data_IF_675167570640
#
_entry.id   IF_675167570640
#
_cell.length_a   1.000
_cell.length_b   1.000
_cell.length_c   1.000
_cell.angle_alpha   90.00
_cell.angle_beta   90.00
_cell.angle_gamma   90.00
#
_symmetry.space_group_name_H-M   'P 1'
#
loop_
_entity.id
_entity.type
_entity.pdbx_description
1 polymer ?
#
# COMPACT_ATOMS: atom_id res chain seq x y z
N UNK A 1 30.20 3.31 14.87
CA UNK A 1 29.87 3.42 13.06
C UNK A 1 28.22 3.41 13.47
N UNK A 2 27.30 4.22 13.29
CA UNK A 2 25.95 4.29 13.59
C UNK A 2 25.23 5.87 13.74
N UNK A 3 26.45 6.87 13.00
CA UNK A 3 25.79 8.14 12.94
C UNK A 3 25.58 8.27 11.83
N UNK A 4 25.76 8.24 10.41
CA UNK A 4 25.74 8.28 9.56
C UNK A 4 24.68 8.09 8.21
N UNK A 5 23.57 6.88 8.84
CA UNK A 5 22.68 6.36 8.39
C UNK A 5 21.20 7.08 8.33
N UNK A 6 21.01 7.80 9.62
CA UNK A 6 20.24 8.41 10.02
C UNK A 6 20.14 9.25 9.12
N UNK A 7 20.98 10.39 8.58
CA UNK A 7 20.92 11.66 8.29
C UNK A 7 20.70 11.68 6.87
N UNK A 8 20.96 10.34 5.87
CA UNK A 8 20.76 10.67 4.53
C UNK A 8 18.78 9.86 4.43
N UNK A 9 18.65 9.19 5.40
CA UNK A 9 17.37 8.42 5.36
C UNK A 9 16.60 9.93 6.11
N UNK A 10 16.79 10.33 6.95
CA UNK A 10 15.83 11.71 7.22
C UNK A 10 15.68 12.97 6.17
N UNK A 11 16.96 13.01 5.25
CA UNK A 11 16.83 13.80 4.32
C UNK A 11 16.01 13.16 2.85
N UNK A 12 15.95 11.73 2.69
CA UNK A 12 14.87 11.53 1.52
C UNK A 12 13.50 11.38 2.29
N UNK A 13 13.00 11.08 3.39
CA UNK A 13 11.77 11.18 4.17
C UNK A 13 11.42 12.92 4.31
N UNK A 14 12.16 13.59 3.97
CA UNK A 14 11.68 15.45 4.11
C UNK A 14 11.48 15.46 2.72
N UNK A 15 12.39 15.28 1.67
CA UNK A 15 11.99 15.46 -0.12
C UNK A 15 10.78 14.62 -0.77
N UNK A 16 10.47 13.54 0.09
CA UNK A 16 9.50 12.93 0.44
C UNK A 16 8.15 14.01 0.65
N UNK A 17 7.97 14.08 1.75
CA UNK A 17 7.33 15.11 2.50
C UNK A 17 6.49 15.83 1.60
N UNK A 18 7.48 17.11 1.04
CA UNK A 18 7.39 18.05 0.22
C UNK A 18 6.68 17.68 -1.13
N UNK A 19 7.70 16.71 -1.70
CA UNK A 19 6.55 16.28 -3.06
C UNK A 19 4.97 16.05 -2.53
N UNK A 20 4.80 14.77 -1.36
CA UNK A 20 3.61 15.17 -1.21
C UNK A 20 2.49 16.19 -0.91
N UNK A 21 3.08 17.24 -0.22
CA UNK A 21 2.21 18.00 0.18
C UNK A 21 1.92 18.82 -1.08
N UNK A 22 3.24 19.19 -1.81
CA UNK A 22 2.93 20.06 -3.14
C UNK A 22 1.96 19.43 -4.36
N UNK A 23 2.03 18.11 -4.55
CA UNK A 23 1.24 17.04 -5.07
C UNK A 23 -0.39 17.32 -4.60
N UNK A 24 -0.63 17.59 -3.19
CA UNK A 24 -1.84 17.35 -3.17
C UNK A 24 -2.30 18.71 -2.95
N UNK A 25 -1.75 20.18 -2.73
CA UNK A 25 -2.00 21.64 -2.70
C UNK A 25 -2.32 21.47 -4.92
N UNK A 26 -1.78 21.21 -5.36
CA UNK A 26 -2.02 21.27 -7.03
C UNK A 26 -3.18 20.43 -7.24
N UNK A 27 -3.22 18.94 -6.76
CA UNK A 27 -4.39 18.38 -6.76
C UNK A 27 -6.07 18.61 -6.59
N UNK A 28 -5.82 19.38 -5.35
CA UNK A 28 -7.29 21.08 -4.53
C UNK A 28 -7.51 21.76 -5.65
N UNK A 29 -6.06 22.39 -6.20
CA UNK A 29 -6.40 23.51 -6.87
C UNK A 29 -7.40 22.98 -8.54
N UNK A 30 -7.25 21.54 -8.86
CA UNK A 30 -7.77 21.45 -10.26
C UNK A 30 -9.52 21.24 -10.04
N UNK A 31 -9.63 21.73 -9.02
CA UNK A 31 -11.34 21.29 -8.70
C UNK A 31 -12.12 20.42 -9.07
N UNK A 32 -11.26 19.29 -9.27
CA UNK A 32 -12.04 17.59 -9.40
C UNK A 32 -12.34 16.87 -8.17
N UNK A 33 -13.33 16.69 -8.57
CA UNK A 33 -13.88 15.87 -7.41
C UNK A 33 -13.38 14.45 -6.63
N UNK A 34 -12.71 13.39 -7.57
CA UNK A 34 -12.14 12.72 -7.94
C UNK A 34 -10.69 12.78 -7.54
N UNK A 35 -10.08 13.58 -7.35
CA UNK A 35 -8.73 14.31 -7.09
C UNK A 35 -9.11 14.67 -4.89
N UNK A 36 -10.71 15.90 -5.16
CA UNK A 36 -10.14 15.81 -3.80
C UNK A 36 -11.04 14.97 -2.88
N UNK A 37 -11.37 13.68 -3.38
CA UNK A 37 -11.69 12.33 -2.47
C UNK A 37 -10.62 11.42 -2.08
N UNK A 38 -9.26 11.54 -3.54
CA UNK A 38 -8.13 10.87 -3.21
C UNK A 38 -7.11 11.37 -2.27
N UNK A 39 -7.29 12.79 -2.10
CA UNK A 39 -6.45 13.86 -1.70
C UNK A 39 -6.92 14.04 0.15
N UNK A 40 -8.24 13.55 0.51
CA UNK A 40 -8.63 13.23 2.09
C UNK A 40 -8.33 11.66 2.06
N UNK A 41 -8.30 10.54 1.16
CA UNK A 41 -7.64 9.71 1.98
C UNK A 41 -6.08 9.26 1.48
N UNK A 42 -5.34 10.06 0.91
CA UNK A 42 -4.05 10.42 0.94
C UNK A 42 -3.42 11.07 2.52
N UNK A 43 -4.22 11.99 2.44
CA UNK A 43 -3.99 12.84 4.05
C UNK A 43 -3.56 11.79 5.29
N UNK A 44 -5.45 11.03 5.01
CA UNK A 44 -5.66 10.31 6.21
C UNK A 44 -4.74 9.00 6.33
N UNK A 45 -3.78 8.47 5.42
CA UNK A 45 -2.77 7.75 5.62
C UNK A 45 -1.19 7.94 4.85
N UNK A 46 -1.05 9.33 5.23
CA UNK A 46 0.39 9.89 5.14
C UNK A 46 1.00 9.22 5.96
N UNK A 47 1.05 8.97 7.09
CA UNK A 47 2.05 8.37 8.07
C UNK A 47 2.41 7.27 8.10
N UNK A 48 1.43 6.52 7.55
CA UNK A 48 1.93 5.04 7.35
C UNK A 48 2.48 4.69 5.70
N UNK A 49 1.85 5.95 4.78
CA UNK A 49 3.05 6.08 3.47
C UNK A 49 4.04 6.23 3.77
N UNK A 50 4.83 7.23 4.72
CA UNK A 50 6.11 7.57 5.20
C UNK A 50 6.47 6.27 5.87
N UNK A 51 5.90 5.46 6.70
CA UNK A 51 6.61 5.17 7.28
C UNK A 51 6.97 3.51 6.56
N UNK A 52 6.39 3.18 5.35
CA UNK A 52 6.64 2.31 4.15
C UNK A 52 8.15 2.79 3.49
N UNK A 53 8.22 3.81 3.32
CA UNK A 53 9.56 4.35 2.79
C UNK A 53 10.41 4.19 3.65
N UNK A 54 10.15 4.68 4.96
CA UNK A 54 11.49 4.44 5.91
C UNK A 54 11.66 3.16 6.21
N UNK A 55 10.39 2.07 6.03
CA UNK A 55 11.15 0.73 6.75
C UNK A 55 11.45 -0.66 5.46
N UNK A 56 11.15 0.58 3.96
CA UNK A 56 11.38 -0.21 2.56
C UNK A 56 10.21 -1.31 2.77
N UNK A 57 8.91 -0.91 3.39
CA UNK A 57 7.78 -2.16 3.06
C UNK A 57 7.83 -2.45 2.22
N UNK A 58 7.22 -3.29 1.76
CA UNK A 58 7.07 -4.07 0.02
C UNK A 58 5.60 -4.79 0.46
N UNK A 59 4.74 -4.56 -0.80
CA UNK A 59 3.73 -5.15 -1.31
C UNK A 59 3.56 -6.74 -1.46
N UNK A 60 4.88 -6.93 -1.66
CA UNK A 60 5.21 -8.01 -2.44
C UNK A 60 4.66 -9.36 -1.75
N UNK A 61 4.41 -9.93 -0.67
CA UNK A 61 4.01 -10.93 0.18
C UNK A 61 2.38 -10.94 0.13
N UNK A 62 2.20 -9.53 0.36
CA UNK A 62 0.45 -9.49 0.24
C UNK A 62 -0.25 -9.52 -1.79
N UNK A 63 0.65 -9.17 -2.75
CA UNK A 63 0.31 -9.50 -3.83
C UNK A 63 0.79 -10.66 -4.52
N UNK A 64 1.38 -11.44 -3.79
CA UNK A 64 1.26 -13.06 -3.46
C UNK A 64 0.32 -14.12 -3.13
N UNK A 65 -0.18 -13.38 -1.67
CA UNK A 65 -0.97 -13.96 -1.13
C UNK A 65 -2.84 -13.95 -2.23
N UNK A 66 -2.67 -12.16 -2.68
CA UNK A 66 -3.91 -12.40 -3.52
C UNK A 66 -3.42 -12.80 -4.89
N UNK A 67 -2.52 -13.34 -5.76
CA UNK A 67 -2.06 -14.17 -6.80
C UNK A 67 -2.55 -15.42 -6.55
N UNK A 68 -2.37 -16.24 -5.27
CA UNK A 68 -2.76 -17.36 -4.96
C UNK A 68 -3.80 -17.94 -4.87
N UNK A 69 -4.51 -16.49 -4.24
CA UNK A 69 -6.12 -16.59 -4.21
C UNK A 69 -6.64 -16.87 -5.14
N UNK A 70 -6.53 -15.88 -6.33
CA UNK A 70 -6.92 -15.53 -7.67
C UNK A 70 -7.03 -16.96 -8.67
N UNK A 71 -5.55 -17.52 -8.28
CA UNK A 71 -5.30 -18.81 -8.98
C UNK A 71 -6.49 -19.55 -8.09
N UNK A 72 -6.33 -19.83 -7.21
CA UNK A 72 -6.90 -21.04 -6.06
C UNK A 72 -8.66 -20.82 -6.81
N UNK A 73 -9.35 -19.51 -7.21
CA UNK A 73 -10.87 -19.01 -7.58
C UNK A 73 -11.17 -19.53 -8.74
N UNK A 74 -9.71 -19.25 -9.81
CA UNK A 74 -10.12 -19.58 -11.18
C UNK A 74 -9.78 -21.26 -11.50
N UNK A 75 -8.75 -21.45 -10.69
CA UNK A 75 -9.38 -23.68 -10.67
C UNK A 75 -10.14 -24.03 -10.21
N UNK A 76 -10.77 -23.28 -9.88
CA UNK A 76 -12.30 -24.09 -8.87
C UNK A 76 -13.44 -24.01 -9.44
N UNK A 77 -13.69 -23.73 -10.51
CA UNK A 77 -15.08 -23.78 -11.49
C UNK A 77 -16.57 -23.94 -10.34
N UNK A 78 -16.09 -22.44 -9.90
CA UNK A 78 -16.93 -22.36 -9.16
C UNK A 78 -16.90 -22.65 -7.28
N UNK A 79 -16.73 -21.71 -6.71
CA UNK A 79 -17.33 -22.10 -4.90
C UNK A 79 -18.74 -21.71 -4.51
N UNK A 80 -19.30 -22.74 -4.03
CA UNK A 80 -20.36 -23.03 -3.65
C UNK A 80 -20.68 -22.87 -1.84
N UNK A 81 -19.51 -23.55 -1.46
CA UNK A 81 -19.19 -23.13 -0.01
C UNK A 81 -17.83 -22.28 0.52
N UNK A 82 -18.39 -21.24 1.45
CA UNK A 82 -17.07 -20.12 1.16
C UNK A 82 -16.24 -20.50 2.58
N UNK A 83 -16.83 -21.42 3.66
CA UNK A 83 -16.09 -22.41 4.89
C UNK A 83 -14.89 -23.32 3.85
N UNK A 84 -14.85 -23.84 3.22
CA UNK A 84 -14.38 -24.69 2.18
C UNK A 84 -13.11 -23.90 1.38
N UNK A 85 -13.41 -22.79 0.97
CA UNK A 85 -12.56 -21.58 0.11
C UNK A 85 -11.31 -21.41 1.22
N UNK A 86 -12.49 -20.74 2.47
CA UNK A 86 -11.05 -20.12 3.53
C UNK A 86 -9.97 -21.22 4.10
N UNK A 87 -10.68 -22.20 3.91
CA UNK A 87 -10.18 -23.67 4.30
C UNK A 87 -8.51 -24.01 3.35
N UNK A 88 -8.84 -23.87 2.38
CA UNK A 88 -7.83 -23.83 0.76
C UNK A 88 -6.73 -22.66 0.56
N UNK A 89 -7.61 -21.12 0.90
CA UNK A 89 -6.85 -20.02 1.19
C UNK A 89 -5.67 -20.48 2.24
N UNK A 90 -6.48 -20.73 3.48
CA UNK A 90 -5.40 -20.99 4.83
C UNK A 90 -4.52 -21.75 4.44
N UNK A 91 -4.69 -23.50 4.03
CA UNK A 91 -3.85 -24.08 3.60
C UNK A 91 -2.40 -23.73 2.31
N UNK A 92 -3.19 -23.18 1.45
CA UNK A 92 -2.26 -22.88 0.45
C UNK A 92 -1.28 -21.70 0.77
N UNK A 93 -1.56 -20.52 1.63
CA UNK A 93 -1.00 -19.67 2.39
C UNK A 93 -0.02 -19.59 3.45
N UNK A 94 -0.55 -21.19 4.20
CA UNK A 94 0.65 -21.46 5.21
C UNK A 94 2.58 -21.61 4.54
#
# INVERSE_FOLDING_TARGET
MLSSSSAICGGLIQSLLRLSDDWIANAQSCGNKEFEDCTKTYRAWHKEILNAFKYGLTNGPTEGFNNKIKVLKRSSYGIRNFKRFRTRILHCTS
#
